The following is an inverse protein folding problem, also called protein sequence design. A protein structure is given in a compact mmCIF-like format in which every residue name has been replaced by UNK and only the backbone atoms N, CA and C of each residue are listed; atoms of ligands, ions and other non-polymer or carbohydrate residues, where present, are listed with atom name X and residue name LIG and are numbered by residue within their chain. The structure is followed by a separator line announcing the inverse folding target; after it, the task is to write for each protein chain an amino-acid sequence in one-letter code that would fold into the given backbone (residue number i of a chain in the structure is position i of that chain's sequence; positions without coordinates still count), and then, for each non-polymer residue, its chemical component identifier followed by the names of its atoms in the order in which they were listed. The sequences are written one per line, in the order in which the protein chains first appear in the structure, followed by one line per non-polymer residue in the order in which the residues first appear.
data_IF_037436982304
#
_entry.id   IF_037436982304
#
_cell.length_a   1.000
_cell.length_b   1.000
_cell.length_c   1.000
_cell.angle_alpha   90.00
_cell.angle_beta   90.00
_cell.angle_gamma   90.00
#
_symmetry.space_group_name_H-M   'P 1'
#
loop_
_entity.id
_entity.type
_entity.pdbx_description
1 polymer ?
#
# COMPACT_ATOMS: atom_id res chain seq x y z
N UNK A 1 -8.22 34.47 28.44
CA UNK A 1 -8.86 34.47 27.56
C UNK A 1 -7.74 33.54 26.98
N UNK A 2 -8.58 32.04 26.66
CA UNK A 2 -7.75 31.18 26.15
C UNK A 2 -8.42 30.89 24.51
N UNK A 3 -6.96 30.87 24.10
CA UNK A 3 -7.00 30.98 22.23
C UNK A 3 -7.31 29.84 22.05
N UNK A 4 -8.59 29.76 20.94
CA UNK A 4 -8.63 28.06 20.45
C UNK A 4 -7.45 28.14 19.36
N UNK A 5 -6.73 27.50 19.18
CA UNK A 5 -5.93 26.74 18.56
C UNK A 5 -7.18 25.83 17.35
N UNK A 6 -7.05 26.48 16.24
CA UNK A 6 -7.58 25.32 15.22
C UNK A 6 -6.81 24.99 14.84
N UNK A 7 -7.04 23.55 14.52
CA UNK A 7 -6.45 22.57 13.80
C UNK A 7 -6.80 22.41 12.41
N UNK A 8 -6.61 22.56 11.02
CA UNK A 8 -7.47 22.46 10.13
C UNK A 8 -6.72 20.89 10.10
N UNK A 9 -7.82 19.90 9.42
CA UNK A 9 -7.26 18.83 9.01
C UNK A 9 -7.75 18.93 7.68
N UNK A 10 -7.01 18.94 6.75
CA UNK A 10 -7.37 19.04 5.32
C UNK A 10 -7.26 17.47 5.20
N UNK A 11 -8.70 17.00 5.05
CA UNK A 11 -9.13 15.50 4.37
C UNK A 11 -9.30 15.71 2.70
N UNK A 12 -8.36 15.50 2.02
CA UNK A 12 -8.46 15.84 0.94
C UNK A 12 -8.89 14.36 -0.12
N UNK A 13 -10.16 13.98 0.44
CA UNK A 13 -11.03 12.39 -0.14
C UNK A 13 -10.84 13.33 -2.09
N UNK A 14 -9.77 13.26 -2.27
CA UNK A 14 -9.52 12.69 -4.00
C UNK A 14 -9.62 11.03 -4.19
N UNK A 15 -10.33 10.55 -4.68
CA UNK A 15 -10.96 9.07 -4.88
C UNK A 15 -10.31 9.46 -6.45
N UNK A 16 -9.05 9.64 -6.75
CA UNK A 16 -9.16 9.71 -8.23
C UNK A 16 -9.06 8.01 -9.01
N UNK A 17 -9.98 8.26 -9.76
CA UNK A 17 -10.26 7.14 -10.21
C UNK A 17 -9.19 6.70 -11.34
N UNK A 18 -8.57 5.84 -11.47
CA UNK A 18 -7.06 5.71 -12.10
C UNK A 18 -7.21 5.13 -13.38
N UNK A 19 -7.04 6.40 -14.23
CA UNK A 19 -6.65 6.26 -15.47
C UNK A 19 -5.56 5.87 -15.67
N UNK A 20 -5.62 5.02 -17.23
CA UNK A 20 -3.93 4.83 -17.41
C UNK A 20 -2.86 6.10 -17.77
N UNK A 21 -2.11 5.85 -17.09
CA UNK A 21 -1.09 7.13 -17.51
C UNK A 21 -0.02 6.81 -16.30
N UNK A 22 1.16 7.78 -16.54
CA UNK A 22 1.75 8.01 -15.50
C UNK A 22 1.24 8.82 -14.31
N UNK A 23 1.57 8.88 -12.67
CA UNK A 23 0.48 9.61 -11.43
C UNK A 23 1.79 9.42 -10.72
N UNK A 24 1.89 10.73 -9.63
CA UNK A 24 2.12 11.43 -8.65
C UNK A 24 1.47 11.40 -7.71
N UNK A 25 1.35 10.16 -6.67
CA UNK A 25 0.84 10.35 -5.36
C UNK A 25 1.25 10.95 -3.66
N UNK A 26 0.51 11.91 -3.40
CA UNK A 26 1.08 12.31 -2.03
C UNK A 26 0.60 12.08 -1.27
N UNK A 27 0.97 11.75 -0.23
CA UNK A 27 -0.43 11.05 1.30
C UNK A 27 0.40 11.47 2.78
N UNK A 28 -0.29 11.83 3.37
CA UNK A 28 0.29 12.77 4.72
C UNK A 28 -0.90 11.62 5.67
N UNK A 29 -0.60 10.84 6.89
CA UNK A 29 -1.19 10.69 8.04
C UNK A 29 -0.47 10.59 9.10
N UNK A 30 -1.44 11.05 10.20
CA UNK A 30 -0.92 11.09 11.53
C UNK A 30 -1.48 10.17 12.54
N UNK A 31 -0.34 9.19 13.25
CA UNK A 31 -0.67 7.72 13.90
C UNK A 31 -0.64 8.30 15.10
N UNK A 32 -1.64 8.46 15.69
CA UNK A 32 -2.22 9.20 16.93
C UNK A 32 -1.45 8.16 18.33
N UNK A 33 -1.66 6.88 17.94
CA UNK A 33 -1.05 5.49 19.20
C UNK A 33 0.49 6.02 18.98
N UNK A 34 1.27 5.71 18.06
CA UNK A 34 2.74 6.29 17.96
C UNK A 34 3.01 7.44 18.10
N UNK A 35 2.19 8.68 18.34
CA UNK A 35 3.04 10.08 17.94
C UNK A 35 3.74 10.43 16.58
N UNK A 36 3.40 9.70 15.42
CA UNK A 36 4.10 9.78 14.66
C UNK A 36 2.72 10.54 13.26
N UNK A 37 4.17 11.51 12.58
CA UNK A 37 3.46 11.60 11.41
C UNK A 37 4.04 10.56 10.18
N UNK A 38 3.22 10.45 8.80
CA UNK A 38 4.01 9.68 8.02
C UNK A 38 3.75 10.67 6.29
N UNK A 39 4.84 10.40 5.80
CA UNK A 39 4.33 11.14 4.69
C UNK A 39 4.78 9.78 3.29
N UNK A 40 4.39 9.94 2.65
CA UNK A 40 3.93 8.78 1.32
C UNK A 40 4.88 9.96 0.26
N UNK A 41 5.24 9.54 -0.74
CA UNK A 41 5.63 10.23 -2.17
C UNK A 41 5.55 8.55 -2.70
N UNK A 42 4.74 8.84 -3.73
CA UNK A 42 4.15 7.53 -4.95
C UNK A 42 4.60 8.00 -6.00
N UNK A 43 5.09 6.89 -7.04
CA UNK A 43 4.71 7.54 -8.62
C UNK A 43 4.95 6.20 -9.38
N UNK A 44 3.99 5.87 -10.55
CA UNK A 44 3.54 4.96 -10.89
C UNK A 44 2.99 5.11 -12.19
N UNK A 45 3.20 3.99 -12.93
CA UNK A 45 2.14 4.05 -14.14
C UNK A 45 1.39 2.53 -14.10
N UNK A 46 0.05 3.33 -14.89
CA UNK A 46 -0.83 2.30 -15.24
C UNK A 46 -0.98 2.00 -16.62
N UNK A 47 -1.26 1.03 -17.07
CA UNK A 47 -1.49 0.64 -18.61
C UNK A 47 -2.74 0.40 -19.18
N UNK A 48 -3.68 0.64 -20.14
CA UNK A 48 -4.61 0.26 -20.15
C UNK A 48 -5.26 -0.87 -20.42
N UNK A 49 -4.24 -1.55 -20.39
CA UNK A 49 -4.55 -3.22 -19.80
C UNK A 49 -4.74 -3.73 -18.83
N UNK A 50 -4.27 -2.62 -17.79
CA UNK A 50 -4.72 -2.78 -16.12
C UNK A 50 -3.50 -3.10 -15.69
N UNK A 51 -2.88 -3.54 -16.53
CA UNK A 51 -1.11 -3.53 -15.49
C UNK A 51 -0.51 -2.59 -15.34
N UNK A 52 0.43 -2.31 -13.84
CA UNK A 52 0.89 -1.44 -13.21
C UNK A 52 2.25 -1.59 -12.64
N UNK A 53 3.15 -0.76 -12.87
CA UNK A 53 3.69 -0.56 -11.46
C UNK A 53 4.13 0.44 -10.68
N UNK A 54 4.68 0.68 -9.66
CA UNK A 54 4.34 1.68 -8.47
C UNK A 54 5.86 1.54 -8.11
N UNK A 55 6.19 2.99 -7.54
CA UNK A 55 7.68 3.13 -6.44
C UNK A 55 6.91 3.70 -5.06
N UNK A 56 7.46 3.70 -4.08
CA UNK A 56 6.83 4.31 -2.95
C UNK A 56 7.71 4.58 -1.81
N UNK A 57 8.04 5.53 -1.58
CA UNK A 57 9.08 6.34 -0.75
C UNK A 57 8.53 6.57 0.66
N UNK A 58 8.80 6.15 1.73
CA UNK A 58 7.96 6.91 2.94
C UNK A 58 8.89 7.54 4.09
N UNK A 59 8.53 8.55 5.06
CA UNK A 59 9.37 9.35 5.54
C UNK A 59 8.27 9.26 6.90
N UNK A 60 8.90 9.19 7.92
CA UNK A 60 8.39 9.49 9.50
C UNK A 60 8.91 10.44 9.98
N UNK A 61 7.87 11.54 10.62
CA UNK A 61 8.34 12.42 11.75
C UNK A 61 8.11 12.12 13.22
N UNK A 62 8.90 11.86 14.26
CA UNK A 62 8.47 11.53 15.44
C UNK A 62 8.77 13.05 16.37
N UNK A 63 8.69 12.94 17.57
CA UNK A 63 9.08 13.30 18.33
C UNK A 63 10.64 13.58 18.26
N UNK A 64 11.20 15.18 18.73
CA UNK A 64 12.03 15.66 18.68
C UNK A 64 12.64 16.03 17.41
N UNK A 65 11.58 16.21 16.03
CA UNK A 65 11.27 16.37 14.74
C UNK A 65 12.52 16.05 13.63
N UNK A 66 12.78 14.68 14.37
CA UNK A 66 13.04 13.73 13.17
C UNK A 66 12.68 12.96 12.22
N UNK A 67 13.22 13.61 11.14
CA UNK A 67 12.95 12.66 9.53
C UNK A 67 13.79 11.59 9.52
N UNK A 68 13.00 10.85 9.38
CA UNK A 68 12.96 9.02 9.53
C UNK A 68 12.55 8.38 8.29
N UNK A 69 13.56 7.56 7.83
CA UNK A 69 13.34 6.70 6.78
C UNK A 69 12.68 5.81 7.30
N UNK A 70 10.95 5.71 6.45
CA UNK A 70 10.19 4.80 6.75
C UNK A 70 10.23 3.52 5.93
N UNK A 71 9.65 3.32 4.57
CA UNK A 71 10.39 2.31 3.63
C UNK A 71 10.58 2.62 2.43
N UNK A 72 11.07 1.72 1.65
CA UNK A 72 10.91 1.97 -0.12
C UNK A 72 10.40 0.44 -0.34
N UNK A 73 9.63 0.90 -1.43
CA UNK A 73 8.71 0.01 -2.35
C UNK A 73 8.43 -0.18 -3.26
N UNK A 74 8.90 -1.03 -4.26
CA UNK A 74 8.61 -1.41 -5.90
C UNK A 74 7.39 -2.69 -5.86
N UNK A 75 6.19 -2.21 -6.00
CA UNK A 75 5.61 -3.27 -6.65
C UNK A 75 4.88 -3.32 -8.03
N UNK A 76 4.77 -4.29 -8.87
CA UNK A 76 3.51 -4.31 -9.86
C UNK A 76 2.64 -5.49 -10.16
N UNK A 77 2.19 -5.89 -11.01
CA UNK A 77 0.95 -6.41 -11.16
C UNK A 77 0.36 -6.17 -12.53
N UNK A 78 0.28 -7.72 -13.13
CA UNK A 78 -0.35 -7.84 -14.47
C UNK A 78 -1.73 -8.39 -14.38
N UNK A 79 -2.81 -8.72 -15.08
CA UNK A 79 -3.70 -8.80 -15.22
C UNK A 79 -3.82 -10.28 -15.86
N UNK A 80 -3.56 -11.20 -15.64
CA UNK A 80 -3.21 -12.34 -16.04
C UNK A 80 -4.05 -13.22 -16.78
N UNK A 81 -5.30 -13.01 -15.68
CA UNK A 81 -6.26 -13.97 -16.33
C UNK A 81 -7.75 -12.90 -16.14
N UNK A 82 -8.95 -13.26 -17.72
CA UNK A 82 -9.72 -12.05 -17.56
C UNK A 82 -11.33 -13.13 -18.18
N UNK A 83 -11.31 -14.16 -17.60
CA UNK A 83 -12.37 -16.08 -17.75
C UNK A 83 -13.75 -14.70 -18.27
N UNK A 84 -13.99 -13.37 -17.74
CA UNK A 84 -15.46 -12.45 -18.25
C UNK A 84 -14.75 -11.25 -18.44
N UNK A 85 -15.65 -10.42 -18.86
CA UNK A 85 -15.60 -8.75 -18.94
C UNK A 85 -15.96 -8.48 -17.59
N UNK A 86 -16.47 -9.34 -16.45
CA UNK A 86 -16.53 -8.90 -15.09
C UNK A 86 -15.42 -9.73 -13.99
N UNK A 87 -14.62 -10.92 -14.46
CA UNK A 87 -14.05 -11.01 -13.24
C UNK A 87 -12.23 -10.80 -14.22
N UNK A 88 -11.38 -10.77 -13.37
CA UNK A 88 -9.99 -10.44 -13.16
C UNK A 88 -9.39 -10.88 -12.56
N UNK A 89 -8.41 -11.99 -12.53
CA UNK A 89 -7.16 -12.54 -12.16
C UNK A 89 -6.36 -11.70 -12.25
N UNK A 90 -5.35 -11.29 -10.85
CA UNK A 90 -4.31 -10.24 -11.43
C UNK A 90 -3.18 -10.66 -10.39
N UNK A 91 -2.29 -11.70 -10.94
CA UNK A 91 -1.12 -11.69 -10.05
C UNK A 91 -0.42 -10.52 -9.68
N UNK A 92 0.54 -9.86 -8.83
CA UNK A 92 1.57 -8.76 -7.97
C UNK A 92 2.35 -9.49 -7.15
N UNK A 93 3.22 -8.47 -7.08
CA UNK A 93 4.49 -8.57 -6.10
C UNK A 93 4.86 -7.15 -6.13
N UNK A 94 5.74 -7.18 -4.98
CA UNK A 94 6.33 -5.99 -4.08
C UNK A 94 7.72 -6.65 -3.87
N UNK A 95 8.82 -6.18 -3.75
CA UNK A 95 10.42 -5.61 -2.74
C UNK A 95 9.78 -4.44 -2.02
N UNK A 96 10.47 -4.44 -0.94
CA UNK A 96 10.90 -3.62 0.28
C UNK A 96 11.68 -4.03 1.27
N UNK A 97 12.11 -2.40 1.54
CA UNK A 97 13.54 -2.11 2.10
C UNK A 97 12.59 -0.92 3.17
N UNK A 98 13.51 -1.46 4.49
CA UNK A 98 13.39 -0.63 5.41
C UNK A 98 14.27 -0.44 6.68
N UNK A 99 14.43 0.30 8.01
CA UNK A 99 15.61 0.12 8.49
C UNK A 99 16.06 -1.10 8.94
N UNK A 100 15.13 -2.41 9.30
CA UNK A 100 15.42 -3.58 9.73
C UNK A 100 15.73 -4.06 9.28
N UNK A 101 15.57 -4.32 7.39
CA UNK A 101 16.14 -5.37 6.53
C UNK A 101 15.29 -5.14 5.19
N UNK A 102 15.43 -5.75 4.58
CA UNK A 102 14.54 -5.96 3.12
C UNK A 102 13.06 -6.98 3.44
N UNK A 103 12.42 -7.27 2.56
CA UNK A 103 11.52 -8.42 2.12
C UNK A 103 10.54 -7.97 0.86
N UNK A 104 9.82 -8.97 0.52
CA UNK A 104 9.03 -8.58 -0.61
C UNK A 104 7.59 -9.32 -0.35
N UNK A 105 6.82 -9.59 -1.04
CA UNK A 105 5.66 -9.93 -1.25
C UNK A 105 4.91 -10.58 -2.68
N UNK A 106 4.30 -11.83 -2.67
CA UNK A 106 3.66 -12.01 -3.77
C UNK A 106 2.05 -12.16 -3.26
N UNK A 107 1.15 -11.71 -4.43
CA UNK A 107 -0.26 -11.60 -4.25
C UNK A 107 -0.76 -12.34 -5.69
N UNK A 108 -2.02 -12.55 -5.21
CA UNK A 108 -3.14 -13.10 -6.15
C UNK A 108 -4.40 -11.61 -5.71
N UNK A 109 -4.93 -11.13 -6.95
CA UNK A 109 -6.25 -9.76 -6.63
C UNK A 109 -7.15 -10.74 -7.35
N UNK A 110 -8.12 -11.39 -7.00
CA UNK A 110 -9.57 -11.54 -7.64
C UNK A 110 -10.48 -10.54 -7.58
N UNK A 111 -10.78 -9.98 -8.84
CA UNK A 111 -11.71 -8.14 -9.15
C UNK A 111 -12.77 -9.14 -9.76
N UNK A 112 -13.57 -8.65 -9.00
CA UNK A 112 -15.05 -8.73 -9.65
C UNK A 112 -16.04 -7.52 -9.84
N UNK A 113 -16.83 -7.37 -11.17
CA UNK A 113 -17.28 -6.04 -11.19
C UNK A 113 -18.60 -6.63 -11.20
N UNK A 114 -19.44 -6.38 -9.96
CA UNK A 114 -20.73 -6.13 -10.26
C UNK A 114 -21.79 -5.41 -11.14
N UNK A 115 -21.37 -4.08 -10.95
CA UNK A 115 -21.99 -3.22 -11.26
C UNK A 115 -21.10 -2.03 -12.75
N UNK A 116 -21.34 -1.04 -13.38
CA UNK A 116 -20.51 -0.56 -13.62
C UNK A 116 -19.64 0.48 -12.73
N UNK A 117 -20.29 0.38 -11.12
CA UNK A 117 -19.77 1.30 -10.28
C UNK A 117 -19.76 1.06 -9.16
N UNK A 118 -20.07 -0.55 -9.29
CA UNK A 118 -19.02 -1.08 -7.80
C UNK A 118 -18.64 -2.53 -8.33
N UNK A 119 -17.21 -2.71 -7.46
CA UNK A 119 -16.76 -3.78 -7.50
C UNK A 119 -15.74 -4.38 -6.59
N UNK A 120 -15.78 -5.32 -6.30
CA UNK A 120 -15.00 -5.91 -5.22
C UNK A 120 -13.79 -6.89 -5.65
N UNK A 121 -12.68 -6.27 -5.11
CA UNK A 121 -11.50 -6.83 -4.94
C UNK A 121 -10.80 -7.49 -4.19
N UNK A 122 -10.80 -9.16 -4.05
CA UNK A 122 -10.12 -10.07 -2.80
C UNK A 122 -8.37 -10.24 -3.30
N UNK A 123 -7.79 -9.46 -2.10
CA UNK A 123 -6.42 -10.12 -2.54
C UNK A 123 -5.57 -11.01 -1.33
N UNK A 124 -5.01 -11.92 -1.89
CA UNK A 124 -4.14 -13.01 -0.99
C UNK A 124 -2.66 -12.51 -1.01
N UNK A 125 -2.29 -12.42 -0.04
CA UNK A 125 -1.14 -11.82 0.14
C UNK A 125 0.11 -12.56 0.87
N UNK A 126 0.88 -13.22 0.10
CA UNK A 126 1.74 -13.85 1.32
C UNK A 126 3.32 -12.90 1.35
N UNK A 127 3.71 -12.48 2.37
CA UNK A 127 4.66 -11.38 2.77
C UNK A 127 6.15 -12.43 3.57
N UNK A 128 7.19 -12.28 2.79
CA UNK A 128 8.52 -12.70 3.45
C UNK A 128 9.26 -11.55 3.74
N UNK A 129 10.12 -11.56 4.95
CA UNK A 129 11.24 -10.97 5.18
C UNK A 129 12.54 -11.28 4.73
N UNK A 130 13.26 -11.02 4.18
CA UNK A 130 14.75 -11.31 3.91
C UNK A 130 15.76 -11.45 5.20
N UNK A 131 15.20 -10.94 6.22
CA UNK A 131 15.86 -11.12 7.57
C UNK A 131 15.66 -11.77 8.98
N UNK A 132 15.95 -11.92 10.03
CA UNK A 132 15.22 -13.02 10.79
C UNK A 132 14.89 -12.36 12.29
N UNK A 133 14.04 -12.39 12.61
CA UNK A 133 14.13 -11.73 13.76
C UNK A 133 13.14 -12.81 15.17
N UNK A 134 14.06 -12.35 16.71
CA UNK A 134 13.50 -13.45 17.38
C UNK A 134 12.27 -13.63 17.42
N UNK A 135 11.68 -14.78 17.54
CA UNK A 135 10.29 -15.46 17.88
C UNK A 135 9.95 -15.55 19.28
N UNK A 136 8.80 -15.50 19.75
CA UNK A 136 8.16 -15.98 21.10
C UNK A 136 9.32 -16.69 21.88
N UNK A 137 9.45 -17.54 21.09
CA UNK A 137 10.18 -19.00 21.67
C UNK A 137 11.46 -18.50 22.44
N UNK A 138 12.26 -17.26 21.49
CA UNK A 138 13.47 -16.94 21.35
C UNK A 138 14.41 -17.96 20.08
N UNK A 139 13.70 -18.08 19.28
CA UNK A 139 14.39 -18.72 18.23
C UNK A 139 14.53 -17.82 16.99
N UNK A 140 15.33 -18.07 15.87
CA UNK A 140 15.36 -17.02 14.85
C UNK A 140 14.37 -17.60 13.37
N UNK A 141 13.21 -16.61 13.44
CA UNK A 141 12.61 -17.10 12.14
C UNK A 141 12.28 -15.42 11.32
N UNK A 142 12.00 -15.88 10.32
CA UNK A 142 11.73 -14.76 8.72
C UNK A 142 10.02 -13.53 9.60
N UNK A 143 9.52 -14.63 10.71
CA UNK A 143 7.96 -13.56 10.95
C UNK A 143 7.04 -13.62 9.58
N UNK A 144 7.49 -14.48 8.74
CA UNK A 144 6.51 -14.58 7.39
C UNK A 144 4.55 -14.04 7.85
N UNK A 145 4.43 -13.48 6.51
CA UNK A 145 2.57 -13.28 6.55
C UNK A 145 1.96 -13.79 6.17
N UNK A 146 0.69 -14.33 5.75
CA UNK A 146 -0.37 -13.94 5.50
C UNK A 146 -1.34 -13.41 5.27
N UNK A 147 -1.36 -12.38 4.64
CA UNK A 147 -2.63 -11.24 4.62
C UNK A 147 -4.15 -11.60 3.46
N UNK A 148 -5.67 -11.34 3.68
CA UNK A 148 -6.42 -11.22 3.42
C UNK A 148 -6.90 -9.63 3.07
N UNK A 149 -6.68 -8.95 2.13
CA UNK A 149 -7.24 -7.92 1.30
C UNK A 149 -8.65 -7.80 1.25
N UNK A 150 -9.78 -6.82 1.36
CA UNK A 150 -10.97 -7.42 0.71
C UNK A 150 -11.07 -5.24 0.32
N UNK A 151 -11.21 -4.77 -1.26
CA UNK A 151 -11.53 -3.59 -1.25
C UNK A 151 -13.24 -3.39 -1.69
N UNK A 152 -13.48 -2.48 -1.35
CA UNK A 152 -15.04 -2.38 -2.21
C UNK A 152 -14.43 -1.30 -2.63
N UNK A 153 -14.84 -0.80 -4.47
CA UNK A 153 -14.19 0.41 -5.38
C UNK A 153 -15.87 1.10 -5.05
N UNK A 154 -16.29 2.08 -5.28
CA UNK A 154 -17.12 2.78 -5.49
C UNK A 154 -16.57 4.09 -6.85
N UNK A 155 -17.31 3.68 -7.49
CA UNK A 155 -16.38 4.76 -8.70
C UNK A 155 -18.07 5.32 -9.33
#
# INVERSE_FOLDING_TARGET
MKSLNTLVILTSVISTSVFAGAYVENREAYNLASDQMEFMLRVGYNSDMGAGIMLTNTYTLQRDDELKHGYNEIEGWYPLFKPTDKLTIQPGGLINDKSIGSGGAVYLDVNYKFTPWFNLTVRNRYNHNNYSSTDLNGELDNNDSYEIGNYWNFI
#
